data_IF_447863298540
#
_entry.id   IF_447863298540
#
_cell.length_a   1.000
_cell.length_b   1.000
_cell.length_c   1.000
_cell.angle_alpha   90.00
_cell.angle_beta   90.00
_cell.angle_gamma   90.00
#
_symmetry.space_group_name_H-M   'P 1'
#
loop_
_entity.id
_entity.type
_entity.pdbx_description
1 polymer ?
#
# COMPACT_ATOMS: atom_id res chain seq x y z
N UNK A 1 -1.86 1.35 19.92
CA UNK A 1 -0.88 2.33 19.80
C UNK A 1 -1.48 2.67 18.12
N UNK A 2 -0.92 3.76 17.77
CA UNK A 2 -1.20 4.44 16.52
C UNK A 2 0.03 4.75 16.13
N UNK A 3 1.28 4.06 14.84
CA UNK A 3 2.38 4.27 14.20
C UNK A 3 2.22 5.19 12.71
N UNK A 4 2.71 6.59 12.72
CA UNK A 4 3.59 6.74 12.20
C UNK A 4 4.52 6.29 10.80
N UNK A 5 3.82 6.14 9.81
CA UNK A 5 4.49 5.20 8.76
C UNK A 5 5.45 6.54 7.88
N UNK A 6 4.40 7.36 6.73
CA UNK A 6 5.03 8.63 5.87
C UNK A 6 4.17 9.29 6.13
N UNK A 7 4.06 10.20 5.24
CA UNK A 7 3.18 11.24 4.28
C UNK A 7 3.50 10.78 2.38
N UNK A 8 2.13 10.99 1.96
CA UNK A 8 1.88 10.34 0.47
C UNK A 8 1.81 11.41 -0.44
N UNK A 9 2.34 11.08 -1.45
CA UNK A 9 1.73 12.36 -2.45
C UNK A 9 0.37 11.82 -3.35
N UNK A 10 -0.56 13.16 -2.34
CA UNK A 10 -1.83 12.81 -3.02
C UNK A 10 -2.31 12.81 -3.94
N UNK A 11 -1.70 13.76 -4.99
CA UNK A 11 -1.66 13.42 -6.82
C UNK A 11 -1.44 12.65 -7.10
N UNK A 12 -0.74 11.50 -6.76
CA UNK A 12 -0.22 10.01 -7.03
C UNK A 12 -1.32 9.29 -6.53
N UNK A 13 -1.69 9.75 -5.30
CA UNK A 13 -3.06 8.81 -4.91
C UNK A 13 -4.69 8.97 -5.43
N UNK A 14 -4.63 10.15 -6.10
CA UNK A 14 -5.67 10.67 -6.59
C UNK A 14 -6.98 9.91 -7.69
N UNK A 15 -5.70 9.01 -8.31
CA UNK A 15 -6.22 7.98 -9.36
C UNK A 15 -7.07 6.76 -8.35
N UNK A 16 -6.94 6.45 -7.33
CA UNK A 16 -8.34 5.79 -6.43
C UNK A 16 -9.17 6.43 -5.71
N UNK A 17 -9.10 8.06 -5.93
CA UNK A 17 -9.93 8.74 -5.42
C UNK A 17 -9.58 10.55 -5.43
N UNK A 18 -10.58 10.94 -6.11
CA UNK A 18 -10.18 12.49 -5.60
C UNK A 18 -10.19 13.49 -4.05
N UNK A 19 -11.07 12.38 -3.07
CA UNK A 19 -11.50 12.81 -2.06
C UNK A 19 -10.36 12.58 -1.01
N UNK A 20 -9.46 12.82 -1.11
CA UNK A 20 -8.35 12.47 0.43
C UNK A 20 -8.10 13.39 1.17
N UNK A 21 -8.33 13.24 2.16
CA UNK A 21 -8.50 14.52 3.15
C UNK A 21 -6.73 14.56 4.37
N UNK A 22 -5.83 13.64 3.92
CA UNK A 22 -4.83 13.56 4.33
C UNK A 22 -3.73 12.94 4.06
N UNK A 23 -2.24 13.53 3.96
CA UNK A 23 -1.01 13.01 3.29
C UNK A 23 -0.46 12.12 4.08
N UNK A 24 -0.85 12.23 5.46
CA UNK A 24 -0.39 10.89 6.62
C UNK A 24 -0.79 9.98 6.70
N UNK A 25 0.04 8.68 6.62
CA UNK A 25 -0.24 7.37 6.58
C UNK A 25 0.17 6.70 7.60
N UNK A 26 -0.48 5.91 8.53
CA UNK A 26 -0.14 5.36 9.93
C UNK A 26 -0.54 3.55 9.55
N UNK A 27 -0.35 2.89 10.74
CA UNK A 27 -0.43 1.70 10.94
C UNK A 27 -0.92 1.50 12.56
N UNK A 28 -1.57 0.50 13.05
CA UNK A 28 -2.13 0.76 14.16
C UNK A 28 -1.71 -1.00 14.72
N UNK A 29 -1.23 -0.60 16.41
CA UNK A 29 -1.34 -2.16 16.63
C UNK A 29 -2.38 -3.45 16.33
N UNK A 30 -3.77 -3.29 16.01
CA UNK A 30 -4.18 -4.13 15.50
C UNK A 30 -4.02 -4.74 13.97
N UNK A 31 -3.31 -4.00 13.04
CA UNK A 31 -3.09 -4.35 11.75
C UNK A 31 -1.50 -4.69 12.00
N UNK A 32 -0.71 -4.17 13.13
CA UNK A 32 0.44 -5.43 12.87
C UNK A 32 0.24 -6.61 13.42
N UNK A 33 -0.70 -7.19 14.22
CA UNK A 33 -0.93 -8.01 15.38
C UNK A 33 -1.57 -8.87 13.68
N UNK A 34 -2.22 -8.15 13.19
CA UNK A 34 -3.52 -9.05 12.44
C UNK A 34 -2.17 -9.26 10.72
N UNK A 35 -1.58 -8.49 10.63
CA UNK A 35 0.01 -8.69 9.69
C UNK A 35 0.55 -10.13 10.04
N UNK A 36 0.86 -10.05 11.79
CA UNK A 36 1.24 -11.11 12.16
C UNK A 36 1.42 -12.80 11.89
N UNK A 37 -0.13 -12.38 12.28
CA UNK A 37 -0.97 -13.60 12.31
C UNK A 37 -1.30 -14.61 11.24
N UNK A 38 -1.43 -13.41 10.32
CA UNK A 38 -1.67 -14.06 8.55
C UNK A 38 -0.56 -14.30 8.04
N UNK A 39 0.86 -13.61 8.01
CA UNK A 39 1.40 -13.53 7.26
C UNK A 39 2.82 -13.78 7.97
N UNK A 40 3.09 -14.17 9.24
CA UNK A 40 4.05 -14.16 9.92
C UNK A 40 5.49 -13.34 10.52
N UNK A 41 6.70 -14.00 9.97
CA UNK A 41 7.41 -12.39 10.65
C UNK A 41 7.73 -11.64 9.07
N UNK A 42 6.51 -11.35 8.23
CA UNK A 42 6.48 -10.54 7.35
C UNK A 42 6.35 -8.89 7.92
N UNK A 43 5.57 -8.47 8.69
CA UNK A 43 5.84 -7.17 8.98
C UNK A 43 7.22 -7.24 9.76
N UNK A 44 7.51 -7.84 10.77
CA UNK A 44 9.30 -7.35 10.98
C UNK A 44 10.47 -7.26 9.98
N UNK A 45 10.09 -8.11 8.98
CA UNK A 45 11.08 -7.94 7.81
C UNK A 45 10.74 -6.94 6.82
N UNK A 46 9.92 -6.43 6.63
CA UNK A 46 9.47 -5.85 5.95
C UNK A 46 9.19 -4.07 6.42
N UNK A 47 8.78 -4.23 7.39
CA UNK A 47 7.88 -2.72 7.94
C UNK A 47 8.97 -1.68 7.31
N UNK A 48 10.19 -1.57 7.37
CA UNK A 48 11.17 -0.39 6.91
C UNK A 48 11.04 -0.35 5.27
N UNK A 49 10.46 -0.93 4.64
CA UNK A 49 10.02 -0.46 3.11
C UNK A 49 8.70 0.13 3.20
N UNK A 50 7.83 0.12 4.09
CA UNK A 50 6.77 1.12 4.00
C UNK A 50 6.66 2.11 3.48
N UNK A 51 7.37 3.01 3.61
CA UNK A 51 7.56 4.36 3.44
C UNK A 51 8.36 4.26 1.78
N UNK A 52 9.11 3.24 1.48
CA UNK A 52 9.09 3.32 0.01
C UNK A 52 8.04 3.09 -0.75
N UNK A 53 7.68 1.72 -0.67
CA UNK A 53 6.00 1.11 -1.19
C UNK A 53 5.13 2.12 -1.44
N UNK A 54 4.86 3.01 -0.72
CA UNK A 54 3.97 4.07 -0.45
C UNK A 54 4.67 5.54 -1.35
N UNK A 55 5.84 5.70 -1.06
CA UNK A 55 5.85 6.61 -1.73
C UNK A 55 6.55 6.92 -3.46
N UNK A 56 6.99 5.74 -3.70
CA UNK A 56 7.76 5.31 -5.14
C UNK A 56 6.87 3.88 -5.76
N UNK A 57 5.36 3.47 -6.03
CA UNK A 57 5.07 2.23 -5.95
C UNK A 57 5.30 1.97 -7.35
N UNK A 58 5.57 1.13 -7.38
CA UNK A 58 5.71 0.44 -9.02
C UNK A 58 4.02 0.31 -9.86
N UNK A 59 3.32 -0.70 -8.99
CA UNK A 59 1.79 0.03 -10.04
C UNK A 59 0.70 0.14 -8.62
N UNK A 60 -0.47 1.13 -9.04
CA UNK A 60 -1.33 1.09 -7.77
C UNK A 60 -2.62 0.28 -8.52
N UNK A 61 -2.91 -0.89 -8.11
CA UNK A 61 -4.50 -1.28 -8.47
C UNK A 61 -5.56 -1.18 -7.76
N UNK A 62 -7.05 -0.76 -8.74
CA UNK A 62 -7.77 -0.84 -8.34
C UNK A 62 -8.45 -2.42 -6.96
N UNK A 63 -9.46 -1.54 -6.22
CA UNK A 63 -9.65 -2.25 -4.87
C UNK A 63 -11.18 -2.00 -4.54
N UNK A 64 -11.41 -2.22 -3.14
CA UNK A 64 -12.47 -1.41 -2.75
C UNK A 64 -12.70 0.15 -2.59
N UNK A 65 -14.12 1.01 -2.69
CA UNK A 65 -13.57 2.02 -2.10
C UNK A 65 -13.07 2.57 -1.65
N UNK A 66 -12.29 3.70 -2.28
CA UNK A 66 -11.26 4.75 -1.37
C UNK A 66 -10.17 3.59 -1.13
N UNK A 67 -9.75 2.47 -1.57
CA UNK A 67 -8.97 1.41 -1.39
C UNK A 67 -7.49 1.33 -2.02
N UNK A 68 -6.27 1.56 -1.70
CA UNK A 68 -5.15 1.53 -3.22
C UNK A 68 -4.60 -0.22 -2.94
N UNK A 69 -4.53 -0.86 -3.77
CA UNK A 69 -3.57 -2.43 -3.67
C UNK A 69 -2.09 -1.53 -4.53
N UNK A 70 -1.22 -1.37 -4.04
CA UNK A 70 -0.04 -1.09 -3.86
C UNK A 70 0.95 -2.33 -4.10
N UNK A 71 1.79 -2.58 -5.23
CA UNK A 71 2.91 -3.13 -5.01
C UNK A 71 4.01 -2.75 -5.70
N UNK A 72 4.82 -3.39 -5.22
CA UNK A 72 6.44 -3.01 -5.46
C UNK A 72 7.77 -3.83 -5.40
N UNK A 73 8.55 -3.79 -6.08
CA UNK A 73 9.86 -4.90 -6.45
C UNK A 73 10.56 -4.19 -5.72
N UNK A 74 11.17 -4.70 -4.08
CA UNK A 74 12.31 -4.07 -3.63
C UNK A 74 13.74 -4.20 -4.54
N UNK A 75 14.34 -3.37 -4.55
CA UNK A 75 15.32 -3.65 -6.14
C UNK A 75 16.69 -4.16 -4.61
N UNK A 76 16.55 -3.88 -3.62
CA UNK A 76 17.38 -4.63 -2.81
C UNK A 76 17.72 -6.04 -2.84
N UNK A 77 16.90 -6.53 -2.87
CA UNK A 77 16.30 -8.26 -2.30
C UNK A 77 15.43 -8.78 -3.32
N UNK A 78 15.03 -8.36 -4.43
CA UNK A 78 14.37 -8.44 -5.45
C UNK A 78 12.83 -9.47 -5.32
N UNK A 79 12.17 -8.74 -3.70
CA UNK A 79 11.01 -9.33 -3.13
C UNK A 79 10.19 -8.68 -3.39
N UNK A 80 8.92 -8.94 -4.41
CA UNK A 80 7.79 -8.73 -4.39
C UNK A 80 6.86 -8.39 -3.25
N UNK A 81 6.23 -7.09 -2.99
CA UNK A 81 5.51 -6.92 -2.27
C UNK A 81 3.86 -6.33 -2.57
N UNK A 82 3.24 -6.66 -1.82
CA UNK A 82 1.40 -6.11 -1.83
C UNK A 82 1.11 -5.21 -0.72
N UNK A 83 0.62 -3.73 -0.75
CA UNK A 83 0.48 -3.41 0.50
C UNK A 83 -0.98 -2.99 -0.02
N UNK A 84 -1.88 -2.83 1.08
CA UNK A 84 -3.37 -2.64 0.96
C UNK A 84 -3.35 -0.88 1.96
N UNK A 85 -3.50 -0.26 1.27
CA UNK A 85 -3.83 1.17 2.13
C UNK A 85 -5.42 1.77 2.01
N UNK A 86 -5.99 1.56 2.91
CA UNK A 86 -7.19 2.42 3.18
C UNK A 86 -7.07 4.11 3.22
N UNK A 87 -7.38 4.58 2.01
CA UNK A 87 -7.50 6.07 2.08
C UNK A 87 -8.60 6.83 2.98
N UNK A 88 -8.31 8.04 3.18
CA UNK A 88 -9.16 8.61 4.38
C UNK A 88 -10.15 9.61 3.57
N UNK A 89 -11.39 9.69 3.60
CA UNK A 89 -12.18 10.36 2.57
C UNK A 89 -12.79 11.65 3.76
N UNK A 90 -13.96 11.93 3.13
CA UNK A 90 -14.86 13.83 3.61
C UNK A 90 -15.83 12.47 4.05
N UNK A 91 -16.22 11.55 3.67
CA UNK A 91 -17.16 10.57 4.38
C UNK A 91 -16.24 9.56 5.54
N UNK A 92 -15.43 9.86 5.53
CA UNK A 92 -14.80 8.79 7.12
C UNK A 92 -14.71 10.05 8.38
N UNK A 93 -14.97 9.89 9.68
CA UNK A 93 -14.47 10.48 10.77
C UNK A 93 -13.47 11.41 10.66
N UNK A 94 -13.43 12.56 11.32
CA UNK A 94 -12.27 13.43 10.96
C UNK A 94 -10.71 13.29 11.54
N UNK A 95 -10.69 12.43 12.73
CA UNK A 95 -9.99 11.73 13.15
C UNK A 95 -9.13 10.79 12.62
N UNK A 96 -9.76 10.20 11.66
CA UNK A 96 -8.52 8.88 10.65
C UNK A 96 -8.21 9.62 10.01
N UNK A 97 -7.51 8.64 9.54
CA UNK A 97 -6.11 9.09 8.71
C UNK A 97 -5.85 7.82 7.57
N UNK A 98 -5.12 7.77 6.37
CA UNK A 98 -4.32 6.80 5.58
C UNK A 98 -4.03 5.81 6.41
N UNK A 99 -4.88 4.57 6.30
CA UNK A 99 -4.05 3.49 7.48
C UNK A 99 -3.63 2.18 6.65
N UNK A 100 -2.60 1.34 6.56
CA UNK A 100 -2.40 0.05 6.12
C UNK A 100 -3.39 -1.04 6.88
N UNK A 101 -4.04 -1.63 5.73
CA UNK A 101 -4.27 -2.92 6.35
C UNK A 101 -3.87 -4.04 6.24
N UNK A 102 -3.18 -4.14 5.28
CA UNK A 102 -2.38 -5.64 4.87
C UNK A 102 -0.94 -5.46 4.19
N UNK A 103 -0.04 -6.06 4.70
CA UNK A 103 0.93 -6.50 3.97
C UNK A 103 1.55 -7.45 3.64
N UNK A 104 2.22 -8.02 2.73
CA UNK A 104 2.43 -9.46 2.44
C UNK A 104 3.41 -9.59 1.51
N UNK A 105 5.05 -10.12 1.50
CA UNK A 105 5.73 -10.69 0.51
C UNK A 105 4.53 -11.76 -0.56
N UNK A 106 4.58 -11.75 -1.90
CA UNK A 106 4.34 -12.49 -2.61
C UNK A 106 5.04 -12.70 -3.84
N UNK A 107 4.67 -13.73 -4.60
CA UNK A 107 5.63 -14.89 -5.06
C UNK A 107 5.04 -14.01 -6.49
N UNK A 108 6.08 -14.47 -7.73
CA UNK A 108 5.42 -13.82 -8.72
C UNK A 108 4.81 -14.41 -9.91
N UNK A 109 4.18 -15.45 -9.62
CA UNK A 109 2.77 -16.05 -10.13
C UNK A 109 1.97 -15.01 -9.63
N UNK A 110 1.99 -15.15 -8.22
CA UNK A 110 0.80 -14.09 -7.54
C UNK A 110 0.91 -12.20 -8.16
N UNK A 111 1.98 -11.83 -8.18
CA UNK A 111 2.08 -10.76 -8.79
C UNK A 111 1.34 -10.62 -10.88
N UNK A 112 2.10 -11.62 -11.08
CA UNK A 112 1.48 -11.33 -12.33
C UNK A 112 0.28 -11.85 -12.65
N UNK A 113 -0.59 -12.39 -11.92
CA UNK A 113 -2.00 -12.84 -11.78
C UNK A 113 -2.62 -11.48 -11.07
N UNK A 114 -2.37 -10.24 -10.05
CA UNK A 114 -2.82 -9.50 -9.99
C UNK A 114 -2.54 -8.61 -10.97
N UNK A 115 -1.35 -8.59 -12.01
CA UNK A 115 -1.31 -7.32 -13.03
C UNK A 115 -2.13 -7.87 -14.57
N UNK A 116 -2.65 -9.25 -14.39
CA UNK A 116 -3.27 -9.32 -15.20
C UNK A 116 -5.05 -9.89 -15.18
N UNK A 117 -5.22 -9.46 -13.74
CA UNK A 117 -6.91 -9.85 -13.58
C UNK A 117 -7.36 -8.84 -13.20
N UNK A 118 -6.71 -7.39 -12.42
CA UNK A 118 -6.97 -5.88 -12.47
C UNK A 118 -7.00 -5.11 -12.73
N UNK A 119 -7.50 -4.03 -12.80
CA UNK A 119 -7.60 -2.82 -13.21
C UNK A 119 -6.48 -2.22 -12.83
N UNK A 120 -5.40 -1.35 -13.59
CA UNK A 120 -4.11 -1.05 -13.29
C UNK A 120 -4.41 0.50 -12.88
N UNK A 121 -4.63 0.93 -11.66
CA UNK A 121 -4.85 2.72 -11.88
C UNK A 121 -3.80 3.39 -12.15
N UNK A 122 -1.99 3.10 -11.81
CA UNK A 122 -1.04 3.65 -12.37
C UNK A 122 0.12 2.81 -12.27
N UNK A 123 1.28 3.12 -13.17
CA UNK A 123 2.00 2.35 -13.56
C UNK A 123 2.90 3.26 -13.44
N UNK A 124 4.45 2.73 -12.84
CA UNK A 124 5.68 3.66 -12.69
C UNK A 124 6.19 3.88 -14.12
N UNK A 125 6.76 4.74 -14.70
CA UNK A 125 7.79 5.05 -16.25
C UNK A 125 8.55 4.15 -16.57
N UNK A 126 9.43 4.60 -14.94
CA UNK A 126 10.58 3.51 -14.84
C UNK A 126 10.81 2.04 -15.14
N UNK A 127 9.60 1.72 -14.86
CA UNK A 127 9.76 0.37 -15.26
C UNK A 127 9.73 -0.58 -16.97
N UNK A 128 9.71 0.90 -17.46
CA UNK A 128 9.50 0.60 -19.03
C UNK A 128 11.26 0.93 -19.72
N UNK A 129 12.14 0.94 -18.99
CA UNK A 129 13.78 1.57 -19.42
C UNK A 129 14.70 0.33 -19.14
#
# INVERSE_FOLDING_TARGET
MIHPICKIDIALYSVVTSDIQTDEVIITDERIEHIRAHHGDDFEIYREYFSEILRAPDYILENKPNTAEILKEIVHNGKKCKLILRLQTSTDPPIYRNAIITFLHIRDSEWNRLLRNKKILYTNSNLMI
#
